data_IF_930306741508
#
_entry.id   IF_930306741508
#
_cell.length_a   1.000
_cell.length_b   1.000
_cell.length_c   1.000
_cell.angle_alpha   90.00
_cell.angle_beta   90.00
_cell.angle_gamma   90.00
#
_symmetry.space_group_name_H-M   'P 1'
#
loop_
_entity.id
_entity.type
_entity.pdbx_description
1 polymer ?
#
# COMPACT_ATOMS: atom_id res chain seq x y z
N UNK A 1 63.24 2.95 34.04
CA UNK A 1 61.92 3.13 33.20
C UNK A 1 63.09 2.13 31.65
N UNK A 2 62.60 0.89 31.77
CA UNK A 2 63.36 0.40 30.76
C UNK A 2 63.15 0.68 29.46
N UNK A 3 64.12 0.59 28.85
CA UNK A 3 64.57 0.85 27.53
C UNK A 3 63.83 0.13 26.62
N UNK A 4 63.34 -1.19 27.24
CA UNK A 4 63.31 -2.36 26.83
C UNK A 4 61.82 -2.30 26.30
N UNK A 5 61.26 -1.74 27.36
CA UNK A 5 59.95 -1.70 27.14
C UNK A 5 59.35 -0.42 26.64
N UNK A 6 59.89 0.58 26.11
CA UNK A 6 59.23 1.85 25.32
C UNK A 6 60.03 1.85 23.44
N UNK A 7 61.23 0.65 23.74
CA UNK A 7 61.26 0.30 22.13
C UNK A 7 60.34 -1.16 21.75
N UNK A 8 59.83 -1.99 22.54
CA UNK A 8 58.93 -2.75 22.38
C UNK A 8 57.06 -1.92 22.15
N UNK A 9 56.90 -1.11 23.08
CA UNK A 9 55.78 -0.49 22.33
C UNK A 9 55.63 0.09 21.22
N UNK A 10 56.74 1.05 21.20
CA UNK A 10 57.27 1.64 19.85
C UNK A 10 56.64 0.80 18.29
N UNK A 11 57.22 -0.51 18.52
CA UNK A 11 57.28 -1.54 17.84
C UNK A 11 56.00 -2.17 17.39
N UNK A 12 55.22 -2.32 18.45
CA UNK A 12 53.76 -2.54 18.69
C UNK A 12 52.47 -1.52 17.50
N UNK A 13 53.17 -0.27 18.11
CA UNK A 13 52.58 0.50 17.86
C UNK A 13 53.04 1.16 16.47
N UNK A 14 53.78 0.83 15.65
CA UNK A 14 54.26 0.89 13.96
C UNK A 14 53.88 -0.21 13.41
N UNK A 15 53.76 -1.36 14.01
CA UNK A 15 53.09 -2.88 13.50
C UNK A 15 51.59 -2.33 13.31
N UNK A 16 50.80 -1.57 14.50
CA UNK A 16 49.53 -0.97 13.92
C UNK A 16 49.27 0.12 12.83
N UNK A 17 49.78 0.68 13.11
CA UNK A 17 49.79 1.62 12.20
C UNK A 17 50.00 1.62 10.63
N UNK A 18 50.98 0.50 10.83
CA UNK A 18 51.13 -0.51 9.24
C UNK A 18 50.23 -1.11 8.57
N UNK A 19 49.50 -1.70 9.86
CA UNK A 19 48.09 -2.28 9.39
C UNK A 19 47.12 -1.34 9.12
N UNK A 20 46.87 -0.47 10.05
CA UNK A 20 45.80 0.49 9.77
C UNK A 20 45.90 0.97 7.95
N UNK A 21 47.23 1.68 7.80
CA UNK A 21 47.53 2.40 6.61
C UNK A 21 47.43 1.59 5.47
N UNK A 22 47.75 -0.15 5.47
CA UNK A 22 46.93 -1.23 4.66
C UNK A 22 45.70 -1.29 4.29
N UNK A 23 44.75 -0.85 5.57
CA UNK A 23 43.37 -0.91 5.58
C UNK A 23 42.79 0.34 4.62
N UNK A 24 43.64 1.53 4.83
CA UNK A 24 43.19 2.98 4.14
C UNK A 24 43.80 2.52 2.46
N UNK A 25 44.65 1.91 2.26
CA UNK A 25 44.83 1.88 0.94
C UNK A 25 44.15 0.58 0.27
N UNK A 26 43.32 -0.53 1.24
CA UNK A 26 42.54 -1.27 0.25
C UNK A 26 40.93 -0.43 0.74
N UNK A 27 40.84 0.61 0.99
CA UNK A 27 40.09 1.25 0.99
C UNK A 27 39.39 2.79 -0.08
N UNK A 28 40.81 2.94 -0.44
CA UNK A 28 40.84 3.71 -1.64
C UNK A 28 41.80 3.25 -3.08
N UNK A 29 40.80 2.29 -3.39
CA UNK A 29 40.64 2.04 -5.18
C UNK A 29 39.54 1.70 -5.03
N UNK A 30 38.57 2.91 -4.99
CA UNK A 30 38.25 4.21 -5.66
C UNK A 30 37.35 3.95 -6.74
N UNK A 31 36.71 2.90 -6.81
CA UNK A 31 35.88 3.28 -8.38
C UNK A 31 34.74 3.07 -7.59
N UNK A 32 34.24 1.64 -6.75
CA UNK A 32 32.51 1.53 -6.22
C UNK A 32 31.78 2.29 -5.12
N UNK A 33 33.03 2.89 -4.72
CA UNK A 33 32.82 4.05 -3.51
C UNK A 33 32.50 5.63 -4.19
N UNK A 34 33.13 5.62 -5.25
CA UNK A 34 32.99 7.21 -5.84
C UNK A 34 31.46 6.41 -6.83
N UNK A 35 31.01 5.46 -7.40
CA UNK A 35 30.37 4.80 -8.54
C UNK A 35 28.75 5.30 -7.52
N UNK A 36 29.43 5.03 -5.97
CA UNK A 36 27.74 4.75 -5.35
C UNK A 36 27.61 5.77 -4.94
N UNK A 37 28.09 6.99 -4.98
CA UNK A 37 28.08 8.44 -4.61
C UNK A 37 27.28 9.39 -5.65
N UNK A 38 27.76 8.88 -6.43
CA UNK A 38 27.21 9.71 -7.55
C UNK A 38 25.92 8.86 -8.10
N UNK A 39 25.75 7.49 -7.89
CA UNK A 39 24.08 6.69 -8.20
C UNK A 39 23.50 7.45 -6.94
N UNK A 40 23.72 7.58 -5.75
CA UNK A 40 22.84 8.15 -4.72
C UNK A 40 22.53 9.30 -5.51
N UNK A 41 23.34 9.94 -5.47
CA UNK A 41 23.41 11.59 -5.89
C UNK A 41 22.21 12.06 -6.97
N UNK A 42 22.72 11.20 -7.69
CA UNK A 42 21.76 10.67 -9.41
C UNK A 42 19.96 10.25 -8.93
N UNK A 43 20.45 9.47 -8.07
CA UNK A 43 18.95 8.66 -7.12
C UNK A 43 18.07 9.92 -6.75
N UNK A 44 18.87 10.99 -6.01
CA UNK A 44 18.48 11.96 -4.95
C UNK A 44 17.69 13.23 -5.82
N UNK A 45 18.44 13.73 -7.17
CA UNK A 45 17.78 14.64 -7.95
C UNK A 45 16.94 13.96 -8.93
N UNK A 46 16.70 12.59 -9.10
CA UNK A 46 15.30 12.02 -9.96
C UNK A 46 14.10 12.21 -8.52
N UNK A 47 14.45 12.05 -7.50
CA UNK A 47 13.26 11.77 -6.53
C UNK A 47 12.79 12.86 -6.99
N UNK A 48 13.66 14.31 -6.61
CA UNK A 48 13.30 15.77 -6.42
C UNK A 48 12.29 15.76 -7.74
N UNK A 49 12.94 15.64 -8.81
CA UNK A 49 11.87 15.72 -10.01
C UNK A 49 10.50 15.25 -10.12
N UNK A 50 10.51 13.91 -9.49
CA UNK A 50 9.58 13.29 -9.19
C UNK A 50 8.26 13.91 -8.32
N UNK A 51 9.06 14.71 -7.35
CA UNK A 51 8.12 15.48 -6.19
C UNK A 51 7.73 16.84 -7.40
N UNK A 52 8.56 17.63 -8.15
CA UNK A 52 8.01 18.45 -8.77
C UNK A 52 6.90 18.24 -9.69
N UNK A 53 7.33 17.12 -10.26
CA UNK A 53 5.85 16.44 -10.90
C UNK A 53 4.97 16.05 -10.53
N UNK A 54 4.80 15.18 -9.10
CA UNK A 54 3.67 15.12 -8.61
C UNK A 54 2.61 16.59 -8.70
N UNK A 55 3.74 17.64 -8.21
CA UNK A 55 3.43 18.96 -7.80
C UNK A 55 2.65 19.37 -8.90
N UNK A 56 3.15 19.59 -9.62
CA UNK A 56 2.71 20.35 -11.49
C UNK A 56 1.52 19.62 -12.10
N UNK A 57 0.74 17.96 -11.54
CA UNK A 57 0.29 17.10 -12.28
C UNK A 57 1.15 16.52 -13.48
N UNK A 58 2.15 16.61 -13.81
CA UNK A 58 2.47 15.80 -15.35
C UNK A 58 3.76 14.78 -14.44
N UNK A 59 3.01 13.62 -15.18
CA UNK A 59 4.14 12.07 -14.59
C UNK A 59 4.83 12.18 -15.95
N UNK A 60 6.00 12.30 -16.06
CA UNK A 60 6.97 11.93 -17.39
C UNK A 60 6.69 10.27 -17.12
N UNK A 61 6.72 9.73 -18.06
CA UNK A 61 7.19 8.49 -18.24
C UNK A 61 8.79 8.17 -18.17
N UNK A 62 9.56 8.72 -18.91
CA UNK A 62 10.55 8.80 -18.14
C UNK A 62 11.26 8.87 -17.18
N UNK A 63 10.64 9.68 -16.93
CA UNK A 63 11.18 9.55 -15.05
C UNK A 63 10.73 8.48 -13.92
N UNK A 64 9.30 7.76 -14.26
CA UNK A 64 8.43 6.52 -13.59
C UNK A 64 9.87 5.29 -14.14
N UNK A 65 10.66 5.23 -15.23
CA UNK A 65 11.15 4.14 -15.73
C UNK A 65 12.78 4.18 -15.27
N UNK A 66 12.88 5.69 -14.92
CA UNK A 66 14.12 5.56 -14.69
C UNK A 66 14.07 5.59 -13.10
N UNK A 67 13.53 5.59 -12.34
CA UNK A 67 13.06 4.86 -10.68
C UNK A 67 12.70 3.35 -10.87
N UNK A 68 11.99 2.76 -11.95
CA UNK A 68 11.98 1.37 -11.75
C UNK A 68 13.16 0.91 -12.19
N UNK A 69 14.16 1.52 -12.77
CA UNK A 69 15.36 0.45 -13.18
C UNK A 69 16.25 0.83 -12.03
N UNK A 70 16.28 1.93 -10.98
CA UNK A 70 16.67 2.03 -9.75
C UNK A 70 15.87 1.12 -8.94
N UNK A 71 14.99 0.95 -8.95
CA UNK A 71 14.52 0.03 -7.84
C UNK A 71 14.46 -1.90 -8.31
N UNK A 72 14.92 -1.82 -9.82
CA UNK A 72 15.52 -3.15 -10.35
C UNK A 72 17.24 -3.93 -9.39
N UNK A 73 17.87 -2.88 -9.67
CA UNK A 73 19.11 -2.64 -9.13
C UNK A 73 19.45 -2.83 -7.75
N UNK A 74 18.31 -2.21 -7.02
CA UNK A 74 18.49 -1.87 -5.25
C UNK A 74 17.63 -2.57 -4.50
N UNK A 75 18.82 -3.76 -3.60
CA UNK A 75 18.23 -4.45 -2.97
C UNK A 75 17.80 -3.80 -1.53
N UNK A 76 16.63 -4.33 -1.25
CA UNK A 76 15.55 -4.45 -0.28
C UNK A 76 16.28 -3.20 0.94
N UNK A 77 16.22 -2.13 0.88
CA UNK A 77 16.93 -0.92 2.08
C UNK A 77 16.15 0.67 2.14
N UNK A 78 16.43 1.24 2.52
CA UNK A 78 16.01 2.78 2.95
C UNK A 78 16.14 3.44 1.48
N UNK A 79 16.57 3.27 0.23
CA UNK A 79 16.38 3.64 -0.91
C UNK A 79 15.49 2.87 -1.45
N UNK A 80 14.81 1.62 -1.82
CA UNK A 80 14.18 1.06 -2.01
C UNK A 80 12.46 1.53 -1.42
N UNK A 81 12.65 2.05 0.07
CA UNK A 81 11.17 2.39 0.40
C UNK A 81 10.93 3.99 -0.45
N UNK A 82 12.10 4.75 -0.68
CA UNK A 82 11.84 6.60 -1.00
C UNK A 82 11.32 6.04 -2.42
N UNK A 83 11.99 5.29 -3.45
CA UNK A 83 11.60 4.89 -4.60
C UNK A 83 9.96 4.48 -4.89
N UNK A 84 9.45 3.39 -3.95
CA UNK A 84 8.36 2.94 -4.07
C UNK A 84 7.38 4.53 -3.69
N UNK A 85 7.56 5.17 -2.83
CA UNK A 85 6.75 5.64 -2.36
C UNK A 85 6.54 6.95 -3.07
N UNK A 86 7.76 7.59 -3.71
CA UNK A 86 7.37 8.39 -5.46
C UNK A 86 6.35 8.15 -6.39
N UNK A 87 6.70 6.53 -6.62
CA UNK A 87 6.05 5.90 -7.40
C UNK A 87 4.70 5.90 -7.33
N UNK A 88 4.41 5.65 -6.01
CA UNK A 88 2.82 5.37 -5.47
C UNK A 88 2.16 7.04 -5.49
N UNK A 89 3.66 8.02 -5.18
CA UNK A 89 2.68 9.65 -5.39
C UNK A 89 2.43 9.77 -6.52
N UNK A 90 3.64 9.06 -7.60
CA UNK A 90 3.07 9.83 -9.33
C UNK A 90 2.13 8.91 -9.64
N UNK A 91 1.89 7.74 -9.47
CA UNK A 91 0.54 7.19 -9.63
C UNK A 91 -0.73 7.50 -9.37
N UNK A 92 -0.67 7.94 -7.88
CA UNK A 92 -1.84 8.85 -7.53
C UNK A 92 -2.49 9.88 -8.16
N UNK A 93 -0.92 10.97 -8.83
CA UNK A 93 -1.27 11.90 -9.83
C UNK A 93 -1.87 10.95 -10.54
N UNK A 94 -1.31 10.77 -11.72
CA UNK A 94 -1.86 10.12 -13.14
C UNK A 94 -3.35 9.68 -12.76
N UNK A 95 -3.67 8.68 -11.66
CA UNK A 95 -5.32 8.33 -11.66
C UNK A 95 -5.95 9.75 -11.39
N UNK A 96 -5.96 10.83 -10.32
CA UNK A 96 -6.57 12.07 -10.34
C UNK A 96 -6.65 12.70 -11.32
N UNK A 97 -6.08 13.01 -12.52
CA UNK A 97 -6.01 13.13 -13.71
C UNK A 97 -6.76 12.43 -15.15
N UNK A 98 -6.78 11.24 -14.63
CA UNK A 98 -7.74 10.08 -15.63
C UNK A 98 -8.90 10.06 -15.41
N UNK A 99 -9.39 10.95 -13.99
CA UNK A 99 -10.68 11.35 -13.39
C UNK A 99 -11.23 12.08 -14.29
N UNK A 100 -10.71 13.41 -14.25
CA UNK A 100 -10.97 14.48 -14.95
C UNK A 100 -11.18 14.29 -16.76
N UNK A 101 -11.01 13.57 -17.14
CA UNK A 101 -10.76 13.14 -18.61
C UNK A 101 -11.77 12.39 -19.04
N UNK A 102 -12.31 11.12 -18.79
CA UNK A 102 -12.50 9.58 -19.35
C UNK A 102 -13.97 9.33 -18.36
N UNK A 103 -15.26 9.69 -19.03
CA UNK A 103 -16.40 8.76 -18.47
C UNK A 103 -15.94 7.38 -18.70
N UNK A 104 -16.49 6.86 -17.34
CA UNK A 104 -16.21 5.64 -17.11
C UNK A 104 -16.68 4.62 -17.99
N UNK A 105 -15.74 4.33 -18.86
CA UNK A 105 -15.42 3.05 -19.51
C UNK A 105 -15.03 1.98 -18.84
N UNK A 106 -16.20 1.58 -18.25
CA UNK A 106 -16.25 0.54 -17.11
C UNK A 106 -16.00 -0.79 -18.28
N UNK A 107 -14.90 -1.65 -18.06
CA UNK A 107 -14.80 -2.76 -18.67
C UNK A 107 -16.29 -3.80 -18.09
N UNK A 108 -17.02 -3.59 -19.02
CA UNK A 108 -18.77 -4.47 -19.04
C UNK A 108 -18.36 -6.20 -19.67
N UNK A 109 -18.48 -7.18 -18.78
CA UNK A 109 -18.36 -8.64 -19.10
C UNK A 109 -20.13 -8.66 -19.31
N UNK A 110 -21.11 -8.51 -20.76
CA UNK A 110 -22.20 -8.82 -20.88
C UNK A 110 -22.22 -10.60 -20.32
N UNK A 111 -23.10 -11.12 -19.42
CA UNK A 111 -23.48 -12.34 -19.05
C UNK A 111 -24.62 -12.62 -20.29
N UNK A 112 -24.34 -13.14 -21.29
CA UNK A 112 -25.17 -13.68 -22.24
C UNK A 112 -26.10 -14.77 -20.72
N UNK A 113 -27.20 -14.29 -20.69
CA UNK A 113 -28.34 -15.33 -20.51
C UNK A 113 -28.80 -16.49 -21.52
N UNK A 114 -27.96 -17.18 -22.32
CA UNK A 114 -28.42 -18.11 -22.38
C UNK A 114 -29.41 -19.50 -22.06
N UNK A 115 -30.79 -18.72 -21.61
CA UNK A 115 -32.03 -19.39 -21.19
C UNK A 115 -32.02 -20.39 -22.36
N UNK A 116 -32.88 -21.22 -21.80
CA UNK A 116 -33.56 -22.90 -22.12
C UNK A 116 -35.31 -22.40 -21.88
N UNK A 117 -35.62 -22.52 -23.10
CA UNK A 117 -37.33 -22.09 -23.44
C UNK A 117 -38.42 -22.63 -21.97
N UNK A 118 -39.00 -21.75 -21.81
CA UNK A 118 -40.19 -21.40 -21.66
C UNK A 118 -40.70 -22.73 -20.82
N UNK A 119 -41.92 -22.59 -19.47
CA UNK A 119 -42.86 -22.62 -19.19
C UNK A 119 -43.40 -21.97 -18.51
N UNK A 120 -45.08 -21.75 -18.52
CA UNK A 120 -45.66 -20.23 -17.80
C UNK A 120 -45.97 -20.62 -16.25
N UNK A 121 -46.09 -20.48 -15.53
CA UNK A 121 -47.45 -20.31 -14.29
C UNK A 121 -47.40 -18.89 -13.34
N UNK A 122 -48.46 -18.18 -13.79
CA UNK A 122 -49.93 -17.07 -13.21
C UNK A 122 -49.10 -16.76 -11.62
N UNK A 123 -49.23 -15.53 -11.50
CA UNK A 123 -49.87 -15.01 -10.21
C UNK A 123 -48.88 -15.01 -9.16
N UNK A 124 -48.31 -13.45 -8.38
CA UNK A 124 -49.33 -11.87 -8.36
C UNK A 124 -48.81 -11.12 -7.56
N UNK A 125 -49.25 -10.05 -7.92
CA UNK A 125 -49.44 -8.78 -6.90
C UNK A 125 -48.75 -8.26 -5.78
N UNK A 126 -48.07 -7.25 -5.09
CA UNK A 126 -48.47 -6.38 -4.38
C UNK A 126 -47.79 -5.96 -3.82
N UNK A 127 -46.72 -4.75 -3.56
CA UNK A 127 -46.73 -3.44 -2.56
C UNK A 127 -47.01 -3.23 -0.98
N UNK A 128 -46.14 -3.14 -0.23
CA UNK A 128 -46.87 -2.16 0.71
C UNK A 128 -45.75 -1.64 1.51
N UNK A 129 -45.22 -0.25 1.94
CA UNK A 129 -44.66 0.90 2.15
C UNK A 129 -44.56 0.76 3.54
N UNK A 130 -43.64 1.77 4.05
CA UNK A 130 -43.41 2.51 5.45
C UNK A 130 -43.38 2.15 6.36
N UNK A 131 -42.96 3.24 7.28
CA UNK A 131 -42.62 3.22 8.77
C UNK A 131 -41.12 3.06 9.44
N UNK A 132 -40.63 3.26 9.70
CA UNK A 132 -40.79 4.97 10.67
C UNK A 132 -39.17 4.20 12.19
N UNK A 133 -38.03 5.54 12.43
CA UNK A 133 -37.38 4.98 13.83
C UNK A 133 -38.05 5.49 15.21
N UNK A 134 -37.63 4.99 16.52
CA UNK A 134 -36.58 5.82 16.73
C UNK A 134 -35.29 5.28 17.70
N UNK A 135 -34.17 5.96 17.86
CA UNK A 135 -33.08 6.29 19.03
C UNK A 135 -33.57 6.04 20.10
N UNK A 136 -32.45 5.04 20.47
CA UNK A 136 -31.86 5.61 21.98
C UNK A 136 -30.59 4.76 22.16
N UNK A 137 -29.37 5.43 23.39
CA UNK A 137 -28.23 5.05 23.17
C UNK A 137 -28.05 3.87 24.39
N UNK A 138 -26.35 3.26 23.93
CA UNK A 138 -25.37 3.35 25.30
C UNK A 138 -23.94 3.40 24.65
N UNK A 139 -23.60 4.35 24.86
CA UNK A 139 -21.99 4.19 24.74
C UNK A 139 -21.25 3.41 25.80
N UNK A 140 -20.23 2.51 25.34
CA UNK A 140 -18.66 2.67 26.04
C UNK A 140 -18.04 1.86 25.24
N UNK A 141 -16.53 3.10 25.24
CA UNK A 141 -15.57 3.15 24.36
C UNK A 141 -15.14 1.56 24.00
N UNK A 142 -14.10 1.33 23.19
CA UNK A 142 -12.53 1.66 22.36
C UNK A 142 -12.02 1.18 20.94
N UNK A 143 -11.53 2.22 21.00
CA UNK A 143 -9.74 2.43 20.12
C UNK A 143 -10.75 2.65 18.44
N UNK A 144 -10.08 4.00 18.11
CA UNK A 144 -10.29 4.79 16.93
C UNK A 144 -9.74 3.78 16.06
N UNK A 145 -10.55 3.28 14.74
CA UNK A 145 -10.86 2.96 13.41
C UNK A 145 -11.88 3.75 12.33
N UNK A 146 -11.66 3.59 11.21
CA UNK A 146 -12.11 4.99 10.79
C UNK A 146 -13.73 4.49 10.49
N UNK A 147 -14.01 5.69 10.32
CA UNK A 147 -15.91 5.90 10.66
C UNK A 147 -16.89 4.61 9.52
N UNK A 148 -16.00 4.19 8.46
CA UNK A 148 -16.63 3.62 7.80
C UNK A 148 -16.33 1.92 7.66
N UNK A 149 -16.75 1.42 8.68
CA UNK A 149 -16.72 -0.09 9.30
C UNK A 149 -17.84 -0.33 9.58
N UNK A 150 -18.45 -1.15 9.22
CA UNK A 150 -20.10 -2.14 9.48
C UNK A 150 -19.30 -3.52 9.99
N UNK A 151 -19.57 -3.46 11.28
CA UNK A 151 -19.81 -4.57 12.26
C UNK A 151 -20.71 -5.13 12.79
N UNK A 152 -20.77 -6.38 12.27
CA UNK A 152 -21.73 -7.96 12.93
C UNK A 152 -21.03 -8.76 13.49
N UNK A 153 -21.49 -8.52 14.64
CA UNK A 153 -21.25 -9.82 15.39
C UNK A 153 -22.20 -10.40 16.25
N UNK A 154 -21.61 -11.95 15.92
CA UNK A 154 -22.49 -12.55 17.65
C UNK A 154 -24.18 -13.13 16.48
N UNK A 155 -24.44 -13.56 15.20
CA UNK A 155 -25.43 -13.89 14.43
C UNK A 155 -25.28 -15.29 14.68
N UNK A 156 -26.98 -15.94 14.40
CA UNK A 156 -26.85 -17.39 14.45
C UNK A 156 -27.89 -17.53 14.14
N UNK A 157 -28.52 -18.73 12.72
CA UNK A 157 -29.11 -19.17 11.89
C UNK A 157 -29.97 -18.24 11.04
N UNK A 158 -29.54 -17.03 10.54
CA UNK A 158 -30.13 -15.97 10.40
C UNK A 158 -30.12 -15.32 8.99
N UNK A 159 -30.46 -15.39 7.81
CA UNK A 159 -30.43 -14.62 6.69
C UNK A 159 -30.64 -13.03 6.70
N UNK A 160 -29.48 -12.42 6.59
CA UNK A 160 -30.24 -10.74 6.72
C UNK A 160 -29.38 -10.23 5.85
N UNK A 161 -29.97 -9.17 5.16
CA UNK A 161 -29.02 -8.09 4.58
C UNK A 161 -28.91 -6.34 5.42
N UNK A 162 -27.68 -6.63 4.58
CA UNK A 162 -26.90 -5.52 5.56
C UNK A 162 -26.89 -4.49 4.69
N UNK A 163 -27.25 -3.18 5.15
CA UNK A 163 -27.54 -1.97 4.23
C UNK A 163 -26.08 -1.30 4.85
N UNK A 164 -25.88 -0.18 3.86
CA UNK A 164 -24.24 0.52 4.28
C UNK A 164 -23.68 0.97 3.22
N UNK A 165 -22.84 1.94 3.34
CA UNK A 165 -22.13 2.63 2.15
C UNK A 165 -21.17 2.22 1.17
N UNK A 166 -21.41 2.52 -0.17
CA UNK A 166 -20.19 1.68 -1.34
C UNK A 166 -18.72 1.76 -0.57
N UNK A 167 -17.88 1.18 -0.62
CA UNK A 167 -16.29 1.25 -0.10
C UNK A 167 -16.58 1.27 1.18
N UNK A 168 -17.30 1.12 1.70
CA UNK A 168 -17.21 0.58 3.90
C UNK A 168 -16.47 -0.69 3.93
N UNK A 169 -15.87 -0.69 4.80
CA UNK A 169 -15.53 -2.07 5.55
C UNK A 169 -16.38 -3.21 6.35
N UNK A 170 -16.13 -4.52 6.20
CA UNK A 170 -16.98 -5.27 6.97
C UNK A 170 -16.42 -6.23 7.97
N UNK A 171 -16.76 -5.93 9.29
CA UNK A 171 -15.97 -6.67 9.94
C UNK A 171 -17.03 -7.88 10.28
N UNK A 172 -16.98 -9.24 9.94
CA UNK A 172 -18.02 -9.89 10.86
C UNK A 172 -17.14 -10.95 11.47
N UNK A 173 -17.96 -10.59 13.00
CA UNK A 173 -17.29 -11.85 14.06
C UNK A 173 -18.43 -12.94 14.45
N UNK A 174 -17.83 -14.24 14.81
CA UNK A 174 -18.85 -15.26 15.31
C UNK A 174 -19.78 -15.07 14.54
N UNK A 175 -19.92 -15.55 13.44
CA UNK A 175 -21.21 -16.47 12.53
C UNK A 175 -20.97 -17.71 12.63
N UNK A 176 -22.66 -17.89 12.88
CA UNK A 176 -23.00 -19.32 12.67
C UNK A 176 -24.06 -19.78 11.49
N UNK A 177 -23.80 -20.15 10.96
CA UNK A 177 -25.15 -20.76 10.08
C UNK A 177 -26.17 -19.78 9.39
N UNK A 178 -25.40 -18.21 8.70
CA UNK A 178 -26.00 -17.33 8.36
C UNK A 178 -25.73 -17.33 6.61
N UNK A 179 -26.82 -16.46 6.30
CA UNK A 179 -26.75 -16.29 4.89
C UNK A 179 -26.59 -14.40 4.86
N UNK A 180 -25.28 -13.56 4.78
CA UNK A 180 -25.42 -12.37 4.51
C UNK A 180 -25.44 -11.67 3.23
N UNK A 181 -26.21 -10.63 2.79
CA UNK A 181 -26.39 -10.37 1.15
C UNK A 181 -26.21 -8.65 1.65
N UNK A 182 -25.17 -8.29 1.20
CA UNK A 182 -24.77 -6.65 0.63
C UNK A 182 -25.67 -5.73 0.01
N UNK A 183 -26.51 -5.17 0.47
CA UNK A 183 -27.26 -4.08 -0.32
C UNK A 183 -26.01 -3.06 -0.99
N UNK A 184 -24.72 -2.96 -1.03
CA UNK A 184 -23.88 -2.15 -0.96
C UNK A 184 -22.87 -2.77 -1.57
N UNK A 185 -21.80 -2.18 -1.84
CA UNK A 185 -20.55 -2.74 -2.31
C UNK A 185 -18.88 -2.92 -1.29
N UNK A 186 -19.22 -3.54 -0.62
CA UNK A 186 -17.95 -3.43 -0.02
C UNK A 186 -16.51 -3.08 -0.25
N UNK A 187 -15.69 -2.31 0.53
CA UNK A 187 -14.26 -2.22 -0.07
C UNK A 187 -13.70 -3.82 0.09
N UNK A 188 -13.76 -3.91 1.42
CA UNK A 188 -13.00 -5.21 2.17
C UNK A 188 -13.94 -5.54 2.94
N UNK A 189 -13.88 -7.51 2.81
CA UNK A 189 -15.17 -8.23 4.18
C UNK A 189 -14.04 -9.02 4.88
N UNK A 190 -13.51 -8.51 6.39
CA UNK A 190 -13.10 -9.34 7.28
C UNK A 190 -13.59 -9.96 7.91
N UNK A 191 -13.30 -11.53 7.61
CA UNK A 191 -13.78 -12.83 8.83
C UNK A 191 -13.63 -13.08 9.67
N UNK A 192 -13.90 -12.69 10.94
CA UNK A 192 -13.02 -13.45 11.89
C UNK A 192 -14.08 -14.70 12.57
N UNK A 193 -13.61 -15.79 12.12
CA UNK A 193 -14.52 -17.20 12.37
C UNK A 193 -13.61 -17.86 13.47
#
# INVERSE_FOLDING_TARGET
MDERIVAEQAKRKEKLLARLQQRYVTKEVSSVAVEKKSRDQELDALLERARCEAEIGVVEDTTVSHLENFLALEGSGWATKRIQNALETLRKVSLKNDRIGHSKSGFSFQIRNDAPPLVPTTEGMKSSTSTEAPLLEHCFTDTSLPDNVIHLNTLSNEDRLVEGVDGADVKLKSLRKCRLRFAFHPSAVHMQV
#
